data_IF_111334879711
#
_entry.id   IF_111334879711
#
_cell.length_a   1.000
_cell.length_b   1.000
_cell.length_c   1.000
_cell.angle_alpha   90.00
_cell.angle_beta   90.00
_cell.angle_gamma   90.00
#
_symmetry.space_group_name_H-M   'P 1'
#
loop_
_entity.id
_entity.type
_entity.pdbx_description
1 polymer ?
#
# COMPACT_ATOMS: atom_id res chain seq x y z
N UNK A 1 12.13 1.53 42.17
CA UNK A 1 12.48 0.07 41.89
C UNK A 1 12.73 0.36 40.44
N UNK A 2 13.13 0.56 39.63
CA UNK A 2 14.53 -0.07 39.34
C UNK A 2 14.07 -1.62 38.23
N UNK A 3 14.25 -1.49 37.00
CA UNK A 3 14.92 -1.85 36.13
C UNK A 3 15.48 -3.55 35.83
N UNK A 4 15.09 -4.39 34.80
CA UNK A 4 16.17 -5.12 34.05
C UNK A 4 15.95 -6.37 33.95
N UNK A 5 15.77 -7.12 33.17
CA UNK A 5 16.51 -7.93 31.91
C UNK A 5 17.11 -7.57 30.74
N UNK A 6 17.93 -7.40 30.32
CA UNK A 6 19.00 -7.05 29.73
C UNK A 6 20.67 -7.96 29.22
N UNK A 7 20.41 -8.92 28.29
CA UNK A 7 21.84 -8.96 28.24
C UNK A 7 22.49 -10.72 28.20
N UNK A 8 22.94 -11.52 27.43
CA UNK A 8 24.26 -11.62 27.01
C UNK A 8 24.57 -12.28 25.64
N UNK A 9 25.04 -11.72 24.63
CA UNK A 9 26.54 -11.68 24.27
C UNK A 9 26.47 -13.16 23.31
N UNK A 10 27.19 -13.28 22.59
CA UNK A 10 28.58 -13.70 22.43
C UNK A 10 29.61 -12.97 21.40
N UNK A 11 30.66 -13.00 21.93
CA UNK A 11 32.07 -12.08 20.81
C UNK A 11 32.81 -13.19 20.67
N UNK A 12 33.24 -12.93 19.18
CA UNK A 12 34.70 -13.12 19.29
C UNK A 12 35.28 -11.88 18.21
N UNK A 13 36.43 -11.52 19.01
CA UNK A 13 37.45 -10.19 18.65
C UNK A 13 38.42 -10.64 17.83
N UNK A 14 38.69 -9.54 16.61
CA UNK A 14 39.86 -9.57 16.42
C UNK A 14 40.35 -8.03 15.98
N UNK A 15 41.43 -7.31 16.47
CA UNK A 15 41.87 -6.01 16.66
C UNK A 15 42.82 -6.37 15.42
N UNK A 16 42.88 -4.95 14.75
CA UNK A 16 44.48 -4.24 14.45
C UNK A 16 44.25 -3.34 13.53
N UNK A 17 45.04 -2.19 14.14
CA UNK A 17 44.98 -0.71 14.16
C UNK A 17 45.63 -0.16 12.52
N UNK A 18 45.17 0.99 12.18
CA UNK A 18 45.54 2.26 11.04
C UNK A 18 46.68 1.92 10.33
N UNK A 19 46.57 2.46 9.10
CA UNK A 19 47.16 4.05 8.52
C UNK A 19 46.51 4.38 7.31
N UNK A 20 46.26 5.42 7.26
CA UNK A 20 45.88 5.91 5.85
C UNK A 20 47.85 6.74 6.01
N UNK A 21 47.63 7.55 4.28
CA UNK A 21 46.75 7.59 3.04
C UNK A 21 47.50 7.43 1.65
N UNK A 22 47.10 7.43 0.55
CA UNK A 22 47.28 8.68 -0.36
C UNK A 22 46.79 8.18 -2.10
N UNK A 23 46.44 9.09 -3.17
CA UNK A 23 46.56 9.89 -4.32
C UNK A 23 46.88 8.57 -5.35
N UNK A 24 45.75 8.77 -6.09
CA UNK A 24 46.12 9.11 -7.57
C UNK A 24 45.09 9.44 -8.51
N UNK A 25 45.14 10.80 -9.23
CA UNK A 25 44.62 11.60 -10.46
C UNK A 25 45.16 10.15 -11.83
N UNK A 26 44.00 10.28 -12.79
CA UNK A 26 44.38 10.19 -14.29
C UNK A 26 42.88 10.93 -14.94
N UNK A 27 43.35 11.38 -16.03
CA UNK A 27 42.41 12.44 -16.53
C UNK A 27 42.62 10.76 -18.31
N UNK A 28 41.48 10.89 -18.62
CA UNK A 28 41.01 11.93 -20.43
C UNK A 28 40.11 11.26 -21.28
N UNK A 29 39.70 12.12 -21.47
CA UNK A 29 39.20 12.04 -23.35
C UNK A 29 37.58 11.47 -23.09
N UNK A 30 36.95 12.43 -24.23
CA UNK A 30 37.06 12.98 -25.38
C UNK A 30 35.70 13.67 -25.76
N UNK A 31 36.25 14.92 -26.33
CA UNK A 31 35.45 15.82 -27.46
C UNK A 31 33.79 15.95 -27.64
N UNK A 32 33.23 17.16 -27.40
CA UNK A 32 32.05 17.78 -28.10
C UNK A 32 32.23 18.27 -29.83
N UNK A 33 31.21 18.37 -30.93
CA UNK A 33 30.97 18.91 -31.73
C UNK A 33 29.91 19.77 -31.56
N UNK A 34 30.16 20.95 -32.28
CA UNK A 34 28.86 22.34 -32.60
C UNK A 34 28.20 22.00 -33.65
N UNK A 35 26.87 22.98 -33.39
CA UNK A 35 25.94 23.11 -34.55
C UNK A 35 24.83 23.95 -34.17
N UNK A 36 24.68 25.34 -34.29
CA UNK A 36 23.29 26.16 -34.25
C UNK A 36 23.08 26.51 -35.70
N UNK A 37 21.60 26.58 -36.03
CA UNK A 37 20.95 27.68 -36.18
C UNK A 37 19.45 27.68 -35.68
N UNK A 38 19.40 29.38 -34.87
CA UNK A 38 17.91 29.86 -34.36
C UNK A 38 17.40 30.38 -36.23
N UNK A 39 17.05 31.39 -36.53
CA UNK A 39 15.44 31.66 -35.55
C UNK A 39 14.48 31.86 -37.01
N UNK A 40 13.15 32.30 -35.85
CA UNK A 40 12.31 33.62 -36.43
C UNK A 40 10.94 33.09 -35.99
N UNK A 41 10.49 34.03 -35.13
CA UNK A 41 9.18 35.26 -35.30
C UNK A 41 7.61 34.56 -35.80
N UNK A 42 6.80 35.35 -35.10
CA UNK A 42 5.80 36.08 -35.11
C UNK A 42 4.91 35.86 -33.88
N UNK A 43 4.77 37.36 -33.21
CA UNK A 43 3.72 37.69 -33.60
C UNK A 43 2.11 37.79 -33.24
N UNK A 44 1.46 38.52 -32.07
CA UNK A 44 1.41 39.45 -31.02
C UNK A 44 0.61 39.87 -30.34
N UNK A 45 -0.10 41.20 -29.82
CA UNK A 45 -0.59 41.98 -29.25
C UNK A 45 -1.86 41.59 -28.51
N UNK A 46 -2.11 42.06 -27.52
CA UNK A 46 -2.66 42.93 -26.96
C UNK A 46 -4.53 43.05 -26.81
N UNK A 47 -5.33 43.36 -25.77
CA UNK A 47 -5.47 44.29 -24.93
C UNK A 47 -6.38 44.31 -23.60
N UNK A 48 -6.54 45.10 -22.63
CA UNK A 48 -7.26 45.55 -21.82
C UNK A 48 -8.58 45.60 -21.35
N UNK A 49 -8.55 45.37 -19.99
CA UNK A 49 -9.53 46.48 -19.13
C UNK A 49 -11.66 45.50 -18.42
N UNK A 50 -11.51 45.44 -17.61
CA UNK A 50 -13.18 45.58 -16.80
C UNK A 50 -12.96 45.27 -15.63
N UNK A 51 -13.11 46.21 -14.59
CA UNK A 51 -13.82 45.77 -13.44
C UNK A 51 -14.87 44.65 -13.26
N UNK A 52 -15.01 43.58 -12.38
CA UNK A 52 -16.10 43.46 -11.28
C UNK A 52 -15.97 42.32 -10.40
N UNK A 53 -16.11 43.06 -9.59
CA UNK A 53 -16.42 42.28 -7.83
C UNK A 53 -16.93 40.69 -8.64
N UNK A 54 -16.10 39.56 -8.32
CA UNK A 54 -16.84 38.12 -8.31
C UNK A 54 -16.07 37.08 -6.87
N UNK A 55 -16.88 36.74 -6.49
CA UNK A 55 -16.89 36.19 -5.15
C UNK A 55 -15.60 35.16 -4.89
N UNK A 56 -14.80 34.87 -4.43
CA UNK A 56 -13.67 33.76 -3.67
C UNK A 56 -14.05 33.12 -3.99
N UNK A 57 -14.76 31.97 -4.85
CA UNK A 57 -14.74 30.46 -4.68
C UNK A 57 -13.21 30.31 -5.00
N UNK A 58 -12.48 29.99 -3.61
CA UNK A 58 -11.19 29.57 -3.90
C UNK A 58 -11.64 27.82 -4.20
N UNK A 59 -11.39 27.40 -5.51
CA UNK A 59 -11.11 26.33 -5.77
C UNK A 59 -9.76 25.72 -5.25
N UNK A 60 -9.77 25.03 -4.05
CA UNK A 60 -8.91 24.18 -3.68
C UNK A 60 -8.45 23.34 -5.03
N UNK A 61 -6.72 24.14 -4.86
CA UNK A 61 -5.80 23.32 -6.40
C UNK A 61 -5.63 22.10 -4.89
N UNK A 62 -6.33 20.70 -5.70
CA UNK A 62 -5.99 19.08 -5.16
C UNK A 62 -4.67 19.20 -5.81
N UNK A 63 -3.60 19.60 -5.42
CA UNK A 63 -2.22 19.29 -5.28
C UNK A 63 -1.37 17.84 -4.50
N UNK A 64 -2.66 16.55 -5.11
CA UNK A 64 -2.47 15.37 -4.49
C UNK A 64 -0.79 15.13 -4.79
N UNK A 65 -0.56 14.81 -3.65
CA UNK A 65 1.05 14.00 -3.49
C UNK A 65 0.97 12.60 -4.75
N UNK A 66 1.68 12.85 -5.31
CA UNK A 66 1.63 11.47 -5.89
C UNK A 66 2.36 10.15 -5.42
N UNK A 67 3.10 10.00 -4.44
CA UNK A 67 2.88 8.70 -3.57
C UNK A 67 1.69 8.35 -2.65
N UNK A 68 0.34 8.43 -3.22
CA UNK A 68 -0.74 7.59 -2.82
C UNK A 68 -0.40 6.21 -2.64
N UNK A 69 -0.42 5.70 -1.38
CA UNK A 69 0.12 3.84 -1.79
C UNK A 69 -0.90 3.10 -2.00
N UNK A 70 -0.85 1.88 -2.86
CA UNK A 70 -1.40 1.38 -4.30
C UNK A 70 -2.16 0.81 -3.00
N UNK A 71 -2.36 0.02 -1.44
CA UNK A 71 -3.42 0.32 -1.09
C UNK A 71 -4.87 0.58 -0.21
N UNK A 72 -4.05 1.79 -0.02
CA UNK A 72 -5.06 3.25 -0.14
C UNK A 72 -5.99 3.39 -1.54
N UNK A 73 -5.93 2.89 -2.47
CA UNK A 73 -6.39 2.90 -3.42
C UNK A 73 -7.56 2.12 -4.10
N UNK A 74 -7.53 1.20 -2.95
CA UNK A 74 -8.66 -0.13 -3.41
C UNK A 74 -9.64 0.76 -2.04
N UNK A 75 -10.82 0.22 -2.60
CA UNK A 75 -11.76 0.52 -1.90
C UNK A 75 -12.28 -0.71 -0.51
N UNK A 76 -12.62 0.10 0.47
CA UNK A 76 -12.89 -0.88 1.49
C UNK A 76 -14.26 -2.06 1.29
N UNK A 77 -14.44 -3.32 1.60
CA UNK A 77 -15.26 -3.53 1.71
C UNK A 77 -16.65 -3.13 2.48
N UNK A 78 -17.53 -3.02 2.01
CA UNK A 78 -19.16 -2.82 3.46
C UNK A 78 -19.24 -2.97 4.10
N UNK A 79 -18.04 -4.21 5.20
CA UNK A 79 -18.20 -4.51 6.64
C UNK A 79 -16.84 -3.93 6.77
N UNK A 80 -15.43 -3.65 6.24
CA UNK A 80 -14.46 -2.96 6.75
C UNK A 80 -15.43 -1.52 6.78
N UNK A 81 -15.55 -0.66 6.06
CA UNK A 81 -16.69 0.64 5.77
C UNK A 81 -17.18 1.29 7.08
N UNK A 82 -17.81 0.21 7.31
CA UNK A 82 -18.95 0.28 8.37
C UNK A 82 -18.10 0.41 9.80
N UNK A 83 -16.98 -0.51 10.15
CA UNK A 83 -16.10 -0.72 10.99
C UNK A 83 -14.68 0.62 11.16
N UNK A 84 -14.62 0.86 9.98
CA UNK A 84 -13.68 2.12 9.52
C UNK A 84 -14.53 3.20 10.32
N UNK A 85 -15.56 3.74 9.51
CA UNK A 85 -16.72 4.72 10.17
C UNK A 85 -17.06 4.77 11.82
N UNK A 86 -17.44 3.22 12.26
CA UNK A 86 -17.32 3.12 13.53
C UNK A 86 -16.03 4.00 14.37
N UNK A 87 -15.07 3.38 14.36
CA UNK A 87 -13.53 3.81 15.07
C UNK A 87 -13.70 5.22 14.78
N UNK A 88 -13.55 5.74 13.46
CA UNK A 88 -13.55 7.27 13.30
C UNK A 88 -14.50 7.92 14.10
N UNK A 89 -15.76 7.33 13.97
CA UNK A 89 -16.74 8.35 15.65
C UNK A 89 -16.51 7.87 16.53
N UNK A 90 -15.34 6.80 16.97
CA UNK A 90 -14.81 6.55 18.29
C UNK A 90 -13.76 8.19 18.70
N UNK A 91 -13.46 7.76 17.87
CA UNK A 91 -12.21 9.23 17.42
C UNK A 91 -12.81 10.60 17.84
N UNK A 92 -13.67 11.09 17.11
CA UNK A 92 -14.35 11.88 17.41
C UNK A 92 -14.72 12.44 18.99
N UNK A 93 -15.65 11.55 19.34
CA UNK A 93 -16.24 11.10 20.43
C UNK A 93 -15.67 10.83 21.73
N UNK A 94 -14.11 11.06 21.86
CA UNK A 94 -13.17 10.50 22.34
C UNK A 94 -12.82 11.94 23.58
N UNK A 95 -12.98 11.75 24.73
CA UNK A 95 -13.08 13.27 25.69
C UNK A 95 -11.57 13.51 26.30
N UNK A 96 -10.45 12.56 26.53
CA UNK A 96 -9.15 12.51 26.93
C UNK A 96 -8.41 11.50 26.42
N UNK A 97 -6.94 11.85 25.78
CA UNK A 97 -5.73 11.18 25.72
C UNK A 97 -6.00 9.39 25.85
N UNK A 98 -6.06 9.36 26.91
CA UNK A 98 -6.86 7.67 27.41
C UNK A 98 -7.71 6.76 26.57
N UNK A 99 -8.57 7.66 26.63
CA UNK A 99 -9.72 7.27 25.39
C UNK A 99 -9.90 7.19 24.14
N UNK A 100 -8.56 8.23 23.45
CA UNK A 100 -8.14 7.94 22.33
C UNK A 100 -7.46 6.56 22.07
N UNK A 101 -6.36 6.54 22.87
CA UNK A 101 -5.71 5.43 22.79
C UNK A 101 -6.37 4.04 22.60
N UNK A 102 -7.54 4.12 23.54
CA UNK A 102 -7.89 3.38 23.78
C UNK A 102 -8.68 2.55 22.15
N UNK A 103 -9.17 3.33 21.67
CA UNK A 103 -9.76 3.63 20.33
C UNK A 103 -8.64 3.19 19.10
N UNK A 104 -7.72 3.72 19.35
CA UNK A 104 -6.29 3.20 18.40
C UNK A 104 -5.97 1.98 18.71
N UNK A 105 -5.48 1.39 20.06
CA UNK A 105 -5.59 -0.24 20.12
C UNK A 105 -6.56 -1.27 19.76
N UNK A 106 -7.94 -0.57 19.64
CA UNK A 106 -8.46 -1.57 19.29
C UNK A 106 -8.62 -1.29 17.71
N UNK A 107 -8.60 -0.30 16.92
CA UNK A 107 -8.93 -0.16 15.80
C UNK A 107 -7.21 -0.93 15.07
N UNK A 108 -5.90 -1.07 15.69
CA UNK A 108 -4.36 -1.26 14.92
C UNK A 108 -5.19 -3.09 15.09
N UNK A 109 -5.67 -3.43 16.40
CA UNK A 109 -5.86 -4.88 16.64
C UNK A 109 -7.04 -5.67 16.02
N UNK A 110 -7.59 -5.04 15.34
CA UNK A 110 -9.16 -5.25 14.17
C UNK A 110 -8.68 -5.53 12.69
N UNK A 111 -6.87 -4.91 12.72
CA UNK A 111 -6.33 -5.13 11.36
C UNK A 111 -7.37 -4.10 10.38
N UNK A 112 -7.67 -2.96 10.71
CA UNK A 112 -8.38 -1.94 9.45
C UNK A 112 -7.26 -1.53 8.94
N UNK A 113 -7.70 -1.07 7.87
CA UNK A 113 -6.90 -0.61 6.71
C UNK A 113 -6.64 1.02 7.31
N UNK A 114 -5.48 1.60 8.09
CA UNK A 114 -5.94 3.06 8.64
C UNK A 114 -5.67 3.90 7.38
N UNK A 115 -5.03 3.42 6.41
CA UNK A 115 -4.95 4.64 5.37
C UNK A 115 -6.00 4.80 4.14
N UNK A 116 -6.79 3.41 4.71
CA UNK A 116 -7.94 3.73 3.75
C UNK A 116 -8.44 5.17 3.99
N UNK A 117 -9.38 5.83 2.20
CA UNK A 117 -10.32 6.80 2.43
C UNK A 117 -11.63 6.16 2.36
N UNK A 118 -12.68 6.27 3.20
CA UNK A 118 -13.84 5.34 2.99
C UNK A 118 -14.79 6.81 2.61
N UNK A 119 -15.24 6.81 1.21
CA UNK A 119 -16.07 7.48 0.63
C UNK A 119 -15.56 8.88 0.79
N UNK A 120 -13.78 9.29 0.58
CA UNK A 120 -13.43 10.27 0.70
C UNK A 120 -13.47 11.30 1.73
N UNK A 121 -13.25 10.35 3.01
CA UNK A 121 -13.47 11.09 3.83
C UNK A 121 -12.14 10.42 4.77
N UNK A 122 -11.59 11.90 5.32
CA UNK A 122 -10.01 11.84 5.66
C UNK A 122 -9.85 9.84 6.24
N UNK A 123 -8.49 9.31 6.35
CA UNK A 123 -8.22 8.12 7.01
C UNK A 123 -8.43 8.15 8.22
N UNK A 124 -8.38 6.99 8.79
CA UNK A 124 -8.25 6.71 10.17
C UNK A 124 -7.33 7.81 10.45
N UNK A 125 -6.02 7.27 10.60
CA UNK A 125 -4.97 8.20 10.91
C UNK A 125 -5.00 9.37 10.93
N UNK A 126 -5.59 10.43 9.81
CA UNK A 126 -5.66 11.66 10.06
C UNK A 126 -7.04 11.93 10.61
N UNK A 127 -8.02 10.90 10.61
CA UNK A 127 -9.01 11.60 11.74
C UNK A 127 -8.53 11.63 13.77
N UNK A 128 -7.27 11.04 14.01
CA UNK A 128 -6.98 10.06 15.28
C UNK A 128 -6.07 12.14 14.94
N UNK A 129 -4.90 12.53 14.31
CA UNK A 129 -4.42 13.14 14.36
C UNK A 129 -5.22 14.96 14.37
N UNK A 130 -6.21 14.62 13.82
CA UNK A 130 -7.08 15.89 13.85
C UNK A 130 -8.03 15.87 14.95
N UNK A 131 -8.05 15.00 15.79
CA UNK A 131 -8.66 14.93 17.21
C UNK A 131 -7.75 15.78 18.34
N UNK A 132 -6.24 15.16 18.05
CA UNK A 132 -5.42 15.40 19.52
C UNK A 132 -5.46 17.07 19.72
N UNK A 133 -5.67 18.13 19.18
CA UNK A 133 -6.08 19.62 19.28
C UNK A 133 -6.90 19.85 20.20
N UNK A 134 -7.91 18.93 19.83
CA UNK A 134 -9.20 19.08 20.61
C UNK A 134 -9.36 18.88 21.93
N UNK A 135 -8.76 17.71 22.46
CA UNK A 135 -8.44 17.03 23.77
C UNK A 135 -7.59 17.61 24.18
N UNK A 136 -6.73 18.55 23.57
CA UNK A 136 -5.41 19.34 24.23
C UNK A 136 -4.31 18.22 24.66
N UNK A 137 -4.21 16.91 23.87
CA UNK A 137 -2.75 15.95 23.68
C UNK A 137 -1.61 16.84 23.89
N UNK A 138 -0.71 16.60 24.91
CA UNK A 138 0.62 17.05 25.43
C UNK A 138 1.42 16.79 24.07
N UNK A 139 2.74 17.81 24.12
CA UNK A 139 3.31 17.61 22.86
C UNK A 139 4.32 15.86 23.17
N UNK A 140 4.51 15.13 24.20
CA UNK A 140 5.14 14.27 24.36
C UNK A 140 4.06 12.69 24.11
N UNK A 141 2.75 13.13 24.73
CA UNK A 141 1.53 12.68 23.90
C UNK A 141 1.26 12.24 22.25
N UNK A 142 0.98 13.43 21.83
CA UNK A 142 1.30 13.38 20.34
C UNK A 142 2.20 12.44 19.67
N UNK A 143 3.65 13.18 20.12
CA UNK A 143 4.69 11.76 19.93
C UNK A 143 4.37 10.70 19.82
N UNK A 144 3.95 10.13 21.27
CA UNK A 144 3.78 8.62 21.10
C UNK A 144 2.55 8.32 20.54
N UNK A 145 1.35 9.02 20.02
CA UNK A 145 0.40 8.26 18.92
C UNK A 145 0.64 8.20 17.86
N UNK A 146 1.60 9.51 17.32
CA UNK A 146 2.15 9.19 15.69
C UNK A 146 3.37 8.34 15.33
N UNK A 147 4.12 8.20 16.62
CA UNK A 147 5.11 7.19 16.72
C UNK A 147 4.37 5.94 15.90
N UNK A 148 3.02 5.25 17.22
CA UNK A 148 2.71 4.47 17.01
C UNK A 148 2.20 3.93 15.87
N UNK A 149 1.28 4.92 15.07
CA UNK A 149 0.57 5.18 14.14
C UNK A 149 1.71 4.93 12.66
N UNK A 150 2.46 5.16 12.46
CA UNK A 150 3.82 5.84 11.66
C UNK A 150 4.51 3.90 11.56
N UNK A 151 5.17 3.25 13.15
CA UNK A 151 5.10 1.96 13.52
C UNK A 151 4.09 1.17 12.42
N UNK A 152 2.78 1.65 12.48
CA UNK A 152 2.05 0.40 11.62
C UNK A 152 1.33 1.07 10.27
N UNK A 153 2.29 1.61 9.66
CA UNK A 153 2.24 2.11 8.10
C UNK A 153 1.57 3.09 7.81
N UNK A 154 1.15 4.15 8.81
CA UNK A 154 0.49 5.34 8.47
C UNK A 154 0.86 6.52 7.32
N UNK A 155 0.07 6.48 7.03
CA UNK A 155 0.74 7.83 5.65
C UNK A 155 -0.07 9.15 6.34
N UNK A 156 0.25 10.16 6.71
CA UNK A 156 -0.18 11.58 6.54
C UNK A 156 -0.45 12.17 5.52
N UNK A 157 -1.61 12.74 5.39
CA UNK A 157 -2.44 13.71 4.46
C UNK A 157 -1.51 14.86 4.51
N UNK A 158 -0.73 15.81 2.94
CA UNK A 158 -0.97 16.80 2.95
C UNK A 158 -0.78 18.07 3.80
N UNK A 159 -2.22 17.86 3.34
CA UNK A 159 -2.93 19.12 4.56
C UNK A 159 -2.32 19.34 6.13
N UNK A 160 -2.42 17.82 7.32
CA UNK A 160 -2.20 17.76 7.98
C UNK A 160 -0.61 18.17 8.27
N UNK A 161 0.03 17.70 7.24
CA UNK A 161 1.67 17.83 7.11
C UNK A 161 2.35 19.75 7.30
N UNK A 162 1.10 20.53 6.58
CA UNK A 162 0.41 22.13 6.57
C UNK A 162 0.94 22.02 8.06
N UNK A 163 1.17 21.85 8.91
CA UNK A 163 0.92 22.02 10.40
C UNK A 163 2.49 21.97 10.92
N UNK A 164 3.00 23.09 11.32
CA UNK A 164 5.02 22.74 11.48
C UNK A 164 5.21 21.87 12.53
N UNK A 165 4.30 22.18 13.13
CA UNK A 165 4.74 21.70 14.62
C UNK A 165 4.31 19.96 13.93
N UNK A 166 3.47 19.52 13.26
CA UNK A 166 3.35 18.47 13.17
C UNK A 166 4.40 17.32 12.26
N UNK A 167 4.67 18.51 11.46
CA UNK A 167 5.87 18.46 10.28
C UNK A 167 6.68 17.65 10.67
N UNK A 168 7.45 19.01 12.04
CA UNK A 168 8.51 19.04 12.38
C UNK A 168 8.83 17.45 13.45
N UNK A 169 7.26 16.83 13.95
CA UNK A 169 7.71 15.93 14.89
C UNK A 169 7.51 14.58 14.30
N UNK A 170 6.98 14.88 12.98
CA UNK A 170 6.98 13.41 11.76
C UNK A 170 8.56 13.09 11.80
N UNK A 171 8.60 14.49 10.98
CA UNK A 171 10.34 14.39 10.17
C UNK A 171 11.19 13.52 10.90
N UNK A 172 10.88 14.17 12.42
CA UNK A 172 11.99 13.63 13.44
C UNK A 172 11.52 12.40 13.84
N UNK A 173 10.15 11.90 14.08
CA UNK A 173 9.97 9.74 14.46
C UNK A 173 10.79 9.44 13.24
N UNK A 174 9.96 10.13 11.67
CA UNK A 174 10.41 9.09 10.84
C UNK A 174 11.80 8.78 11.18
N UNK A 175 13.31 9.74 10.88
CA UNK A 175 13.81 9.28 11.32
C UNK A 175 14.80 8.29 12.26
N UNK A 176 13.95 8.30 13.48
CA UNK A 176 14.18 7.69 14.75
C UNK A 176 13.32 5.82 14.12
N UNK A 177 12.12 6.08 13.59
CA UNK A 177 11.43 4.13 12.90
C UNK A 177 12.02 4.04 11.85
N UNK A 178 12.86 4.84 11.09
CA UNK A 178 12.52 4.27 9.19
C UNK A 178 13.60 3.03 9.58
N UNK A 179 14.95 2.29 10.56
CA UNK A 179 15.25 1.44 10.65
C UNK A 179 14.53 0.13 10.56
N UNK A 180 13.50 0.64 11.67
CA UNK A 180 12.66 -0.34 11.83
C UNK A 180 11.18 -0.78 10.77
N UNK A 181 10.92 0.16 10.04
CA UNK A 181 10.35 0.17 8.85
C UNK A 181 10.85 -0.21 7.35
N UNK A 182 12.16 0.32 7.42
CA UNK A 182 12.95 -0.68 6.32
C UNK A 182 13.65 -2.00 6.32
N UNK A 183 13.51 -2.61 7.43
CA UNK A 183 14.04 -3.84 7.53
C UNK A 183 12.40 -4.65 7.58
N UNK A 184 11.49 -4.07 7.93
CA UNK A 184 9.91 -4.87 8.23
C UNK A 184 9.83 -4.86 6.41
N UNK A 185 9.61 -3.88 5.37
CA UNK A 185 9.58 -4.04 4.33
C UNK A 185 10.23 -4.86 3.32
N UNK A 186 11.79 -5.06 3.74
CA UNK A 186 12.74 -5.76 3.77
C UNK A 186 12.46 -7.53 3.99
N UNK A 187 11.67 -8.01 5.06
CA UNK A 187 11.63 -9.15 5.34
C UNK A 187 10.42 -9.24 4.26
N UNK A 188 9.15 -8.70 4.54
CA UNK A 188 7.77 -8.22 3.39
C UNK A 188 8.51 -8.93 2.27
N UNK A 189 9.67 -8.38 1.50
CA UNK A 189 10.20 -8.51 -0.14
C UNK A 189 10.60 -10.12 0.13
N UNK A 190 11.42 -10.40 0.80
CA UNK A 190 12.38 -11.29 0.84
C UNK A 190 11.25 -12.46 1.11
N UNK A 191 10.33 -12.48 2.17
CA UNK A 191 8.75 -13.42 1.78
C UNK A 191 8.62 -13.83 0.39
N UNK A 192 7.86 -13.10 -0.12
CA UNK A 192 7.56 -12.41 -1.29
C UNK A 192 8.18 -13.39 -2.70
N UNK A 193 9.43 -12.90 -2.60
CA UNK A 193 10.75 -13.09 -3.58
C UNK A 193 10.60 -15.20 -3.60
N UNK A 194 10.89 -14.92 -2.15
CA UNK A 194 10.73 -17.03 -1.99
C UNK A 194 9.53 -17.74 -2.59
N UNK A 195 8.50 -16.57 -2.66
CA UNK A 195 7.39 -17.69 -2.88
C UNK A 195 6.95 -17.39 -4.52
N UNK A 196 8.00 -16.66 -5.45
CA UNK A 196 7.95 -16.59 -7.01
C UNK A 196 8.41 -18.43 -6.97
N UNK A 197 7.56 -19.02 -8.13
CA UNK A 197 8.20 -20.15 -8.61
C UNK A 197 9.12 -20.37 -10.06
N UNK A 198 9.48 -19.46 -10.63
CA UNK A 198 10.22 -19.40 -11.93
C UNK A 198 10.51 -17.69 -11.60
N UNK A 199 10.77 -17.28 -12.91
CA UNK A 199 11.19 -16.04 -13.02
C UNK A 199 10.40 -15.15 -12.67
N UNK A 200 10.27 -13.62 -12.26
CA UNK A 200 9.39 -12.46 -11.61
C UNK A 200 10.51 -11.85 -10.57
N UNK A 201 10.21 -10.65 -10.60
CA UNK A 201 10.50 -9.79 -9.55
C UNK A 201 9.22 -9.50 -8.13
N UNK A 202 10.03 -8.99 -7.05
CA UNK A 202 8.75 -7.86 -7.01
C UNK A 202 9.24 -6.44 -7.31
N UNK A 203 8.08 -5.90 -7.92
CA UNK A 203 7.84 -4.37 -7.93
C UNK A 203 7.87 -3.42 -6.48
N UNK A 204 6.61 -3.87 -5.91
CA UNK A 204 6.29 -3.18 -4.40
C UNK A 204 5.61 -3.79 -3.93
N UNK A 205 6.33 -3.19 -2.66
CA UNK A 205 5.91 -3.65 -1.23
C UNK A 205 5.31 -2.64 -0.27
N UNK A 206 4.03 -2.95 0.26
CA UNK A 206 3.63 -1.60 0.97
C UNK A 206 2.99 -2.72 2.41
N UNK A 207 3.01 -2.11 3.33
CA UNK A 207 1.86 -2.18 4.48
C UNK A 207 1.07 -1.59 5.00
N UNK A 208 -0.02 -1.93 5.51
CA UNK A 208 -1.32 -1.17 6.28
C UNK A 208 -1.67 -1.68 7.23
N UNK A 209 -1.06 -1.05 8.32
CA UNK A 209 -1.59 -2.05 9.62
C UNK A 209 -1.08 -3.49 9.54
N UNK A 210 -1.91 -4.54 9.48
CA UNK A 210 -1.95 -5.96 9.65
C UNK A 210 -2.43 -6.42 7.81
N UNK A 211 -2.30 -5.47 7.46
CA UNK A 211 -2.76 -5.90 5.64
C UNK A 211 -1.32 -5.63 4.41
N UNK A 212 -1.15 -6.03 3.73
CA UNK A 212 -0.03 -6.02 2.95
C UNK A 212 -0.81 -6.01 1.59
N UNK A 213 0.53 -5.66 0.58
CA UNK A 213 0.11 -4.71 -0.77
C UNK A 213 1.94 -5.85 -1.61
N UNK A 214 1.67 -6.30 -2.49
CA UNK A 214 2.59 -7.06 -2.99
C UNK A 214 2.33 -6.84 -4.58
N UNK A 215 3.09 -6.28 -5.54
CA UNK A 215 3.37 -6.11 -6.78
C UNK A 215 4.29 -7.20 -7.25
N UNK A 216 4.17 -7.74 -8.05
CA UNK A 216 4.68 -8.82 -9.21
C UNK A 216 4.93 -8.10 -10.24
N UNK A 217 5.82 -8.83 -11.06
CA UNK A 217 5.80 -8.74 -12.22
C UNK A 217 4.91 -9.30 -13.39
N UNK A 218 4.91 -8.99 -14.31
CA UNK A 218 3.42 -9.86 -14.94
C UNK A 218 3.77 -10.41 -15.42
N UNK A 219 4.93 -11.38 -15.60
CA UNK A 219 5.29 -13.32 -15.67
C UNK A 219 5.56 -14.00 -14.63
N UNK A 220 5.14 -13.43 -13.04
CA UNK A 220 5.47 -13.75 -12.29
C UNK A 220 4.57 -15.05 -11.86
N UNK A 221 4.87 -16.25 -11.70
CA UNK A 221 4.36 -17.22 -11.17
C UNK A 221 4.49 -17.62 -9.34
N UNK A 222 3.47 -17.06 -8.97
CA UNK A 222 3.66 -16.85 -7.07
C UNK A 222 2.82 -18.02 -6.37
N UNK A 223 3.75 -18.54 -5.51
CA UNK A 223 2.90 -19.54 -4.59
C UNK A 223 2.14 -18.31 -3.13
N UNK A 224 1.22 -18.16 -3.52
CA UNK A 224 0.20 -17.32 -2.46
C UNK A 224 0.39 -18.16 -1.32
N UNK A 225 0.14 -19.21 -1.21
CA UNK A 225 0.14 -19.99 0.27
C UNK A 225 1.64 -20.34 1.32
N UNK A 226 2.58 -19.78 0.21
CA UNK A 226 4.03 -19.13 1.00
C UNK A 226 4.00 -17.79 1.26
N UNK A 227 3.46 -17.11 0.51
CA UNK A 227 3.66 -15.81 1.04
C UNK A 227 2.89 -15.36 2.47
N UNK A 228 1.86 -15.67 2.48
CA UNK A 228 0.70 -16.00 3.53
C UNK A 228 1.52 -16.77 4.87
N UNK A 229 2.30 -18.11 4.25
CA UNK A 229 2.96 -18.59 5.35
C UNK A 229 4.26 -17.76 6.06
N UNK A 230 4.74 -17.37 4.75
CA UNK A 230 6.15 -16.46 5.44
C UNK A 230 5.59 -15.16 6.61
N UNK A 231 4.59 -14.17 5.82
CA UNK A 231 4.26 -12.86 6.82
C UNK A 231 3.42 -13.14 8.32
N UNK A 232 2.68 -14.55 8.31
CA UNK A 232 2.34 -15.00 9.17
C UNK A 232 3.63 -14.38 10.45
N UNK A 233 4.66 -15.10 10.41
CA UNK A 233 6.04 -14.30 11.58
C UNK A 233 6.51 -13.14 11.25
N UNK A 234 6.09 -12.40 10.60
CA UNK A 234 5.92 -10.42 10.52
C UNK A 234 4.62 -10.18 11.63
N UNK A 235 3.88 -10.81 12.08
CA UNK A 235 2.50 -10.67 13.06
C UNK A 235 1.45 -9.87 12.32
N UNK A 236 2.12 -9.68 10.45
CA UNK A 236 1.13 -10.06 9.91
C UNK A 236 -0.27 -11.02 10.02
N UNK A 237 -1.38 -11.12 9.71
CA UNK A 237 -1.79 -11.88 9.35
C UNK A 237 -1.89 -13.49 10.79
N UNK A 238 -1.61 -12.42 12.03
CA UNK A 238 -1.35 -14.01 13.13
C UNK A 238 -3.08 -13.71 13.61
N UNK A 239 -3.64 -14.92 13.53
CA UNK A 239 -5.05 -14.86 14.07
C UNK A 239 -6.01 -14.52 13.91
N UNK A 240 -7.15 -14.45 14.00
CA UNK A 240 -8.20 -13.98 13.33
C UNK A 240 -8.52 -12.20 12.81
N UNK A 241 -8.18 -12.36 11.72
CA UNK A 241 -7.95 -10.36 11.46
C UNK A 241 -9.28 -10.22 10.90
N UNK A 242 -10.22 -9.99 11.49
CA UNK A 242 -11.26 -9.26 11.17
C UNK A 242 -11.94 -8.77 10.27
N UNK A 243 -10.72 -7.93 9.35
CA UNK A 243 -11.22 -6.39 8.67
C UNK A 243 -9.36 -6.49 7.95
N UNK A 244 -9.63 -6.08 6.39
CA UNK A 244 -8.72 -5.97 5.81
C UNK A 244 -8.01 -6.82 4.98
N UNK A 245 -7.91 -7.26 3.69
CA UNK A 245 -6.87 -8.28 2.82
C UNK A 245 -5.97 -7.99 2.36
N UNK A 246 -4.75 -9.21 2.45
CA UNK A 246 -3.43 -8.93 1.91
C UNK A 246 -4.06 -8.59 -0.14
N UNK A 247 -3.32 -7.62 -0.34
CA UNK A 247 -3.62 -7.91 -2.02
C UNK A 247 -2.44 -7.81 -2.67
N UNK A 248 -2.53 -8.92 -3.72
CA UNK A 248 -1.51 -9.82 -4.78
C UNK A 248 -1.67 -9.08 -5.66
N UNK A 249 -0.61 -8.39 -6.67
CA UNK A 249 -0.63 -7.94 -8.38
C UNK A 249 0.51 -8.66 -8.91
N UNK A 250 -0.37 -9.41 -9.74
CA UNK A 250 0.95 -9.84 -11.00
C UNK A 250 0.33 -9.34 -12.13
N UNK A 251 1.05 -8.05 -12.64
CA UNK A 251 0.77 -7.53 -14.26
C UNK A 251 -0.34 -6.55 -13.76
N UNK A 252 -1.09 -6.50 -14.28
CA UNK A 252 -2.56 -5.86 -14.09
C UNK A 252 -3.64 -6.59 -13.75
N UNK A 253 -3.43 -7.39 -12.97
CA UNK A 253 -4.35 -8.37 -12.42
C UNK A 253 -3.83 -8.29 -10.66
N UNK A 254 -5.22 -8.22 -10.18
CA UNK A 254 -5.33 -8.03 -8.54
C UNK A 254 -6.25 -8.97 -7.99
N UNK A 255 -5.51 -9.63 -6.96
CA UNK A 255 -6.54 -10.55 -6.47
C UNK A 255 -6.44 -10.25 -4.45
N UNK A 256 -7.41 -10.19 -4.03
CA UNK A 256 -7.77 -9.92 -2.46
C UNK A 256 -8.06 -10.93 -1.75
N UNK A 257 -7.03 -11.52 -0.74
CA UNK A 257 -7.10 -13.23 0.07
C UNK A 257 -7.00 -12.37 1.43
N UNK A 258 -8.08 -12.93 2.25
CA UNK A 258 -8.06 -13.27 4.02
C UNK A 258 -7.95 -14.43 4.56
N UNK A 259 -6.55 -13.93 5.11
CA UNK A 259 -6.53 -15.08 6.11
C UNK A 259 -7.85 -15.17 7.54
N UNK A 260 -8.45 -16.60 7.26
CA UNK A 260 -9.09 -17.23 8.45
C UNK A 260 -8.82 -17.93 9.58
N UNK A 261 -9.35 -18.32 10.53
CA UNK A 261 -9.08 -19.07 11.57
C UNK A 261 -8.25 -19.81 10.87
N UNK A 262 -7.22 -20.55 12.09
CA UNK A 262 -6.42 -21.91 11.54
C UNK A 262 -5.48 -21.80 10.52
N UNK A 263 -5.47 -20.30 9.52
CA UNK A 263 -4.66 -20.05 8.82
C UNK A 263 -4.73 -20.33 7.53
N UNK A 264 -6.47 -20.66 7.05
CA UNK A 264 -7.27 -20.94 5.80
C UNK A 264 -7.12 -19.64 5.31
N UNK A 265 -6.98 -20.09 3.63
CA UNK A 265 -7.08 -18.78 2.71
C UNK A 265 -8.14 -18.52 1.60
N UNK A 266 -9.00 -17.19 2.08
CA UNK A 266 -9.95 -17.09 1.64
C UNK A 266 -9.88 -16.01 0.49
N UNK A 267 -10.12 -16.17 -0.85
CA UNK A 267 -9.90 -15.54 -1.92
C UNK A 267 -11.59 -14.68 -1.72
N UNK A 268 -11.48 -13.28 -2.28
CA UNK A 268 -12.82 -13.01 -1.74
C UNK A 268 -12.75 -11.84 -2.63
N UNK A 269 -11.60 -11.16 -3.50
CA UNK A 269 -12.21 -10.40 -4.63
C UNK A 269 -10.73 -10.80 -5.68
N UNK A 270 -10.89 -10.30 -6.93
CA UNK A 270 -10.04 -9.68 -8.16
C UNK A 270 -10.81 -8.46 -9.00
N UNK A 271 -9.24 -7.69 -9.07
CA UNK A 271 -9.53 -6.54 -9.88
C UNK A 271 -10.02 -6.47 -11.58
N UNK A 272 -10.98 -5.30 -11.59
CA UNK A 272 -11.77 -5.21 -12.79
C UNK A 272 -11.29 -5.82 -14.35
N UNK A 273 -11.67 -6.26 -15.05
CA UNK A 273 -11.18 -6.99 -16.16
C UNK A 273 -9.92 -7.87 -15.91
N UNK A 274 -9.24 -8.07 -14.78
CA UNK A 274 -8.49 -8.79 -14.29
C UNK A 274 -8.85 -10.74 -14.05
N UNK A 275 -8.17 -11.25 -14.75
CA UNK A 275 -8.03 -12.99 -14.43
C UNK A 275 -7.31 -13.18 -13.76
N UNK A 276 -7.82 -14.10 -12.62
CA UNK A 276 -6.24 -14.79 -12.24
C UNK A 276 -6.54 -16.22 -12.22
N UNK A 277 -5.42 -16.57 -12.34
CA UNK A 277 -5.43 -18.41 -12.76
C UNK A 277 -4.61 -19.08 -11.23
N UNK A 278 -5.51 -19.97 -10.10
CA UNK A 278 -5.01 -20.43 -8.96
C UNK A 278 -4.86 -22.10 -9.52
N UNK A 279 -4.07 -22.58 -9.23
CA UNK A 279 -3.53 -24.01 -9.02
C UNK A 279 -3.82 -24.59 -8.47
N UNK A 280 -4.55 -25.69 -8.15
CA UNK A 280 -4.20 -26.66 -7.30
C UNK A 280 -3.46 -28.31 -7.33
N UNK A 281 -2.48 -28.69 -5.86
CA UNK A 281 -2.64 -30.06 -5.98
C UNK A 281 -3.78 -30.57 -6.24
N UNK A 282 -3.39 -31.74 -6.88
CA UNK A 282 -4.73 -33.20 -7.53
C UNK A 282 -3.78 -34.63 -7.12
N UNK A 283 -4.63 -35.73 -6.76
CA UNK A 283 -5.04 -36.98 -7.25
C UNK A 283 -4.25 -37.46 -8.77
N UNK A 284 -4.76 -36.65 -9.53
CA UNK A 284 -4.18 -36.75 -11.29
C UNK A 284 -3.59 -35.85 -11.57
N UNK A 285 -3.12 -34.75 -10.85
CA UNK A 285 -2.22 -33.52 -11.47
C UNK A 285 -2.53 -32.32 -11.04
N UNK A 286 -2.72 -31.03 -11.57
CA UNK A 286 -2.66 -29.56 -11.31
C UNK A 286 -4.02 -29.29 -11.92
N UNK A 287 -4.73 -28.70 -11.27
CA UNK A 287 -6.30 -28.43 -11.99
C UNK A 287 -6.11 -26.98 -11.63
N UNK A 288 -6.64 -26.40 -12.69
CA UNK A 288 -6.75 -24.67 -12.49
C UNK A 288 -7.75 -24.53 -12.43
N UNK A 289 -7.98 -23.17 -11.99
CA UNK A 289 -9.13 -22.51 -11.72
C UNK A 289 -8.91 -21.04 -12.02
N UNK A 290 -9.94 -21.02 -12.88
CA UNK A 290 -9.43 -19.49 -13.22
C UNK A 290 -11.36 -18.52 -12.67
N UNK A 291 -10.37 -17.78 -11.73
CA UNK A 291 -11.51 -16.29 -10.82
C UNK A 291 -11.41 -14.94 -12.03
N UNK A 292 -12.50 -14.92 -11.94
CA UNK A 292 -12.42 -12.95 -13.04
C UNK A 292 -13.63 -12.32 -12.53
N UNK A 293 -13.59 -10.96 -12.85
CA UNK A 293 -14.49 -10.10 -12.69
C UNK A 293 -15.40 -10.42 -13.26
N UNK A 294 -16.92 -10.29 -13.34
CA UNK A 294 -18.27 -10.21 -13.97
C UNK A 294 -18.59 -8.51 -14.27
N UNK A 295 -18.42 -8.63 -15.17
CA UNK A 295 -18.31 -7.09 -15.64
C UNK A 295 -20.30 -6.83 -15.95
N UNK A 296 -21.28 -8.25 -15.97
CA UNK A 296 -22.48 -7.68 -15.89
C UNK A 296 -23.00 -7.94 -14.25
N UNK A 297 -22.49 -8.37 -13.66
CA UNK A 297 -22.79 -8.55 -12.15
C UNK A 297 -21.31 -8.16 -11.40
N UNK A 298 -21.16 -6.67 -11.14
CA UNK A 298 -20.52 -6.53 -9.92
C UNK A 298 -20.22 -6.86 -8.57
N UNK A 299 -21.64 -7.43 -8.40
CA UNK A 299 -21.62 -8.23 -6.41
C UNK A 299 -21.09 -9.52 -6.99
N UNK A 300 -20.72 -10.21 -7.75
CA UNK A 300 -20.04 -11.51 -7.69
C UNK A 300 -18.86 -11.64 -8.93
N UNK A 301 -17.96 -12.54 -8.12
CA UNK A 301 -16.72 -13.15 -8.93
C UNK A 301 -17.42 -14.62 -9.53
N UNK A 302 -16.56 -14.53 -10.72
CA UNK A 302 -16.98 -15.83 -11.67
C UNK A 302 -15.79 -16.61 -11.27
N UNK A 303 -15.68 -18.01 -11.30
CA UNK A 303 -15.21 -19.33 -11.53
C UNK A 303 -15.36 -20.00 -12.64
N UNK A 304 -14.55 -20.50 -12.92
CA UNK A 304 -14.37 -21.44 -14.16
C UNK A 304 -13.18 -23.00 -13.76
N UNK A 305 -13.68 -23.74 -14.30
CA UNK A 305 -12.61 -24.73 -14.01
C UNK A 305 -11.59 -25.01 -15.79
N UNK A 306 -10.29 -24.77 -15.92
CA UNK A 306 -9.77 -24.75 -16.95
C UNK A 306 -10.02 -25.93 -17.32
N UNK A 307 -10.12 -27.22 -16.96
CA UNK A 307 -10.39 -28.79 -17.37
C UNK A 307 -10.77 -29.29 -16.73
N UNK A 308 -12.39 -29.34 -17.80
CA UNK A 308 -13.84 -30.04 -17.43
C UNK A 308 -13.87 -31.47 -16.86
N UNK A 309 -12.77 -32.03 -17.70
CA UNK A 309 -12.44 -33.98 -17.55
C UNK A 309 -11.86 -34.06 -16.59
N UNK A 310 -10.89 -33.29 -16.12
CA UNK A 310 -10.10 -33.62 -15.41
C UNK A 310 -10.52 -33.35 -13.91
N UNK A 311 -11.73 -32.09 -13.65
CA UNK A 311 -13.02 -31.58 -12.48
C UNK A 311 -13.87 -32.89 -12.75
N UNK A 312 -14.53 -33.38 -13.55
CA UNK A 312 -15.18 -34.70 -13.55
C UNK A 312 -14.73 -36.00 -12.67
N UNK A 313 -13.76 -36.23 -13.69
CA UNK A 313 -12.93 -37.78 -12.72
C UNK A 313 -12.82 -37.17 -11.51
N UNK A 314 -11.95 -36.01 -10.70
CA UNK A 314 -11.65 -35.63 -8.99
C UNK A 314 -12.72 -35.72 -8.77
N UNK A 315 -14.56 -35.36 -8.86
CA UNK A 315 -15.40 -35.63 -8.41
C UNK A 315 -15.91 -36.89 -8.92
N UNK A 316 -15.67 -37.67 -9.46
CA UNK A 316 -16.36 -38.66 -9.38
C UNK A 316 -14.99 -39.64 -8.16
N UNK A 317 -14.18 -39.08 -7.54
CA UNK A 317 -13.11 -40.03 -6.84
C UNK A 317 -13.46 -39.39 -5.35
N UNK A 318 -14.52 -38.59 -4.94
CA UNK A 318 -14.79 -37.57 -4.39
C UNK A 318 -13.63 -37.22 -3.13
N UNK A 319 -12.79 -36.16 -4.45
CA UNK A 319 -11.47 -35.85 -4.12
C UNK A 319 -12.02 -34.31 -3.37
N UNK A 320 -11.72 -33.78 -2.20
CA UNK A 320 -11.39 -32.87 -1.32
C UNK A 320 -10.72 -31.56 -2.25
N UNK A 321 -10.81 -30.94 -3.13
CA UNK A 321 -10.12 -29.74 -4.13
C UNK A 321 -9.99 -28.25 -2.97
N UNK A 322 -8.63 -28.39 -2.35
CA UNK A 322 -8.12 -26.96 -1.91
C UNK A 322 -8.71 -26.95 -0.49
N UNK A 323 -8.00 -28.26 0.75
CA UNK A 323 -8.59 -27.65 1.65
C UNK A 323 -7.67 -26.90 2.38
N UNK A 324 -8.77 -26.01 3.34
CA UNK A 324 -8.58 -24.94 3.91
C UNK A 324 -8.08 -23.33 2.37
N UNK A 325 -8.86 -23.72 1.58
CA UNK A 325 -9.08 -22.84 0.71
C UNK A 325 -10.36 -22.59 0.41
N UNK A 326 -10.81 -21.07 0.56
CA UNK A 326 -12.57 -20.89 -0.13
C UNK A 326 -12.19 -19.34 -0.77
N UNK A 327 -13.12 -19.48 -1.81
CA UNK A 327 -13.92 -18.56 -2.54
C UNK A 327 -14.79 -17.65 -1.83
N UNK A 328 -15.23 -16.56 -1.29
CA UNK A 328 -15.76 -15.51 -0.93
C UNK A 328 -16.26 -16.44 0.69
N UNK A 329 -15.97 -17.81 1.47
CA UNK A 329 -16.31 -18.36 1.89
C UNK A 329 -16.78 -19.53 2.17
N UNK A 330 -16.81 -19.62 0.38
CA UNK A 330 -17.09 -21.41 0.07
C UNK A 330 -16.23 -22.38 -0.16
N UNK A 331 -16.46 -23.46 -0.28
CA UNK A 331 -14.95 -24.16 -0.47
C UNK A 331 -14.66 -24.28 -2.70
N UNK A 332 -13.70 -24.30 -2.14
CA UNK A 332 -13.71 -24.47 -3.63
C UNK A 332 -14.72 -25.29 -4.75
N UNK A 333 -15.18 -26.26 -4.13
CA UNK A 333 -15.63 -27.39 -4.98
C UNK A 333 -17.63 -26.58 -5.24
N UNK A 334 -18.24 -25.51 -3.82
CA UNK A 334 -19.54 -24.95 -4.29
C UNK A 334 -19.23 -24.17 -5.14
N UNK A 335 -18.11 -23.18 -5.03
CA UNK A 335 -18.02 -21.70 -6.16
C UNK A 335 -17.56 -22.71 -7.53
N UNK A 336 -17.03 -23.26 -7.81
CA UNK A 336 -17.19 -24.05 -9.26
C UNK A 336 -18.48 -24.37 -9.54
N UNK A 337 -19.19 -25.09 -8.80
CA UNK A 337 -20.47 -26.03 -9.42
C UNK A 337 -21.78 -24.69 -9.62
N UNK A 338 -21.58 -23.46 -8.52
CA UNK A 338 -22.13 -22.41 -8.59
C UNK A 338 -21.84 -21.38 -10.28
N UNK A 339 -20.37 -21.44 -10.41
CA UNK A 339 -19.86 -20.90 -11.24
C UNK A 339 -19.53 -19.85 -10.70
N UNK A 340 -19.96 -19.19 -9.39
CA UNK A 340 -19.14 -17.84 -8.69
C UNK A 340 -19.65 -17.55 -7.21
N UNK A 341 -18.97 -16.84 -6.73
CA UNK A 341 -18.99 -15.99 -5.14
C UNK A 341 -19.03 -14.73 -4.87
N UNK A 342 -19.79 -14.46 -3.91
CA UNK A 342 -19.87 -12.82 -3.69
C UNK A 342 -18.65 -12.59 -3.61
N UNK A 343 -18.74 -11.04 -3.97
CA UNK A 343 -17.30 -10.06 -3.95
C UNK A 343 -17.35 -9.47 -2.27
N UNK A 344 -16.21 -9.59 -1.72
CA UNK A 344 -16.01 -8.36 -0.86
C UNK A 344 -16.51 -7.35 -0.62
N UNK A 345 -15.61 -6.60 -1.90
CA UNK A 345 -15.69 -5.19 -1.87
C UNK A 345 -16.01 -4.82 -3.26
N UNK A 346 -15.65 -3.34 -3.75
CA UNK A 346 -15.96 -2.90 -4.66
C UNK A 346 -14.54 -2.39 -5.43
N UNK A 347 -14.09 -3.01 -6.49
CA UNK A 347 -13.06 -1.90 -6.96
C UNK A 347 -13.66 -0.72 -8.17
N UNK A 348 -13.58 0.45 -7.54
CA UNK A 348 -13.84 1.51 -8.20
C UNK A 348 -13.68 1.56 -9.80
N UNK A 349 -14.32 1.04 -10.88
CA UNK A 349 -14.91 0.41 -11.59
C UNK A 349 -14.36 2.20 -12.91
N UNK A 350 -14.71 3.42 -12.74
CA UNK A 350 -14.45 4.57 -13.65
C UNK A 350 -13.17 5.68 -12.93
N UNK A 351 -13.30 5.76 -11.67
CA UNK A 351 -12.50 7.33 -11.12
C UNK A 351 -10.85 7.60 -11.67
N UNK A 352 -10.39 5.97 -11.18
CA UNK A 352 -9.42 6.48 -11.92
C UNK A 352 -8.51 6.54 -13.18
N UNK A 353 -9.07 6.00 -13.94
CA UNK A 353 -8.60 6.16 -15.67
C UNK A 353 -9.39 8.03 -15.62
N UNK A 354 -10.22 8.51 -15.37
CA UNK A 354 -10.42 10.03 -15.84
C UNK A 354 -9.68 10.93 -15.03
N UNK A 355 -9.25 10.66 -14.13
CA UNK A 355 -8.50 11.36 -13.14
C UNK A 355 -6.89 11.09 -13.88
N UNK A 356 -6.47 10.21 -14.07
CA UNK A 356 -5.16 9.85 -14.69
C UNK A 356 -5.34 10.09 -16.36
N UNK A 357 -6.36 10.25 -17.08
CA UNK A 357 -6.35 11.48 -18.37
C UNK A 357 -6.25 12.91 -17.77
N UNK A 358 -6.63 13.02 -16.74
CA UNK A 358 -6.67 14.53 -16.82
C UNK A 358 -5.81 14.68 -16.11
N UNK A 359 -4.53 14.07 -15.70
CA UNK A 359 -3.17 13.92 -15.10
C UNK A 359 -2.13 13.63 -15.91
N UNK A 360 -2.01 13.20 -17.10
CA UNK A 360 -1.66 12.99 -18.07
C UNK A 360 -0.88 13.55 -18.98
N UNK A 361 -1.89 14.87 -18.83
CA UNK A 361 -1.65 15.98 -20.41
C UNK A 361 -0.47 17.19 -19.67
N UNK A 362 0.09 16.71 -18.68
CA UNK A 362 1.45 17.69 -18.55
C UNK A 362 2.27 16.54 -17.77
N UNK A 363 2.93 17.12 -18.80
CA UNK A 363 4.70 16.57 -19.39
C UNK A 363 5.71 16.09 -17.44
N UNK A 364 5.89 15.21 -17.97
CA UNK A 364 6.67 14.38 -16.82
C UNK A 364 8.11 14.76 -16.70
N UNK A 365 8.73 15.57 -15.35
CA UNK A 365 9.54 15.74 -14.77
C UNK A 365 10.19 15.06 -13.69
N UNK A 366 11.13 14.43 -13.83
CA UNK A 366 11.31 13.09 -12.89
C UNK A 366 11.76 13.57 -11.46
N UNK A 367 12.24 13.59 -10.37
CA UNK A 367 12.58 13.94 -8.73
C UNK A 367 14.23 13.55 -8.96
N UNK A 368 14.96 13.32 -9.86
CA UNK A 368 16.07 13.51 -9.71
C UNK A 368 17.02 15.03 -10.12
N UNK A 369 16.05 16.06 -11.24
CA UNK A 369 16.72 17.57 -11.52
C UNK A 369 16.10 17.95 -9.86
N UNK A 370 15.55 17.87 -8.98
CA UNK A 370 15.22 18.28 -8.12
C UNK A 370 16.36 18.73 -6.51
N UNK A 371 16.79 17.79 -6.56
CA UNK A 371 17.57 17.03 -5.15
C UNK A 371 19.15 17.39 -5.49
N UNK A 372 19.78 18.04 -6.27
CA UNK A 372 21.26 18.28 -6.73
C UNK A 372 21.26 19.65 -7.32
N UNK A 373 20.21 20.61 -7.32
CA UNK A 373 20.30 21.98 -8.20
C UNK A 373 20.22 22.49 -7.10
N UNK A 374 20.85 23.08 -5.90
CA UNK A 374 20.96 24.36 -5.10
C UNK A 374 22.09 24.63 -4.48
N UNK A 375 23.01 25.03 -5.01
CA UNK A 375 23.71 26.37 -5.09
C UNK A 375 24.50 26.93 -6.30
N UNK A 376 23.70 28.80 -6.39
CA UNK A 376 24.46 29.59 -6.54
C UNK A 376 23.31 30.64 -6.60
N UNK A 377 23.54 31.02 -5.38
CA UNK A 377 23.39 33.16 -5.53
C UNK A 377 22.98 33.87 -5.91
N UNK A 378 21.57 34.41 -5.76
CA UNK A 378 21.01 35.68 -5.53
C UNK A 378 22.49 36.52 -4.62
N UNK A 379 22.90 37.74 -6.20
CA UNK A 379 23.27 38.82 -5.14
C UNK A 379 22.83 39.72 -6.35
N UNK A 380 21.78 40.62 -5.33
CA UNK A 380 21.09 42.43 -5.96
C UNK A 380 21.98 43.48 -5.56
N UNK A 381 22.13 44.64 -6.55
CA UNK A 381 22.54 45.66 -6.04
C UNK A 381 23.93 45.81 -6.04
N UNK A 382 24.44 46.98 -6.31
CA UNK A 382 24.54 48.17 -7.07
C UNK A 382 24.09 48.26 -8.45
#
# INVERSE_FOLDING_TARGET
MLLGVLAKKNQQLILVDETDPKIFDDKSRFEKPEGVPSPSDVSGKSINLGEGREVYNKKSSNRQNPFIPALSKIEPSASENAELRWFKSRVVKAKSVDELNKVIDQALSTGIRINAYSEGQKSFADTVISKMPLIKCKENEKEDIICELMLNGAIFSYDLLQDKGISEMHNKLYQEIRPQIDEWLKELREIGESAIENEGIIEDVEMDNQTFFMKFSENSKVNIARVLEGTKNLGLTTGEVKLGGDVIEIGDSKVEVRSEKEGERNYVDVSDNSAFEITFPTSIGSLKIVVYHNAENDSQVEVRVADKEMWSELQKKGENIGKGCFFGGMTVTEAVEKGSFPRSGKWSKEKVKEEIKAISNNEALSWVDRVCGGSKETSRKL
#
